data_IF_756598278317
#
_entry.id   IF_756598278317
#
_cell.length_a   1.000
_cell.length_b   1.000
_cell.length_c   1.000
_cell.angle_alpha   90.00
_cell.angle_beta   90.00
_cell.angle_gamma   90.00
#
_symmetry.space_group_name_H-M   'P 1'
#
loop_
_entity.id
_entity.type
_entity.pdbx_description
1 polymer ?
#
# COMPACT_ATOMS: atom_id res chain seq x y z
N UNK A 1 14.53 -13.99 -25.27
CA UNK A 1 15.84 -14.35 -24.87
C UNK A 1 16.60 -13.59 -26.01
N UNK A 2 17.75 -13.64 -25.09
CA UNK A 2 19.11 -12.80 -26.41
C UNK A 2 18.91 -11.68 -26.99
N UNK A 3 18.94 -10.56 -26.25
CA UNK A 3 19.10 -9.19 -26.47
C UNK A 3 19.52 -8.38 -24.90
N UNK A 4 20.40 -9.07 -24.39
CA UNK A 4 20.66 -7.66 -23.55
C UNK A 4 22.66 -8.18 -23.27
N UNK A 5 22.87 -9.18 -23.85
CA UNK A 5 24.93 -9.46 -23.42
C UNK A 5 25.59 -8.30 -23.79
N UNK A 6 25.28 -7.71 -24.98
CA UNK A 6 26.10 -7.00 -26.27
C UNK A 6 26.85 -5.46 -25.44
N UNK A 7 25.41 -4.83 -25.04
CA UNK A 7 25.55 -3.77 -24.26
C UNK A 7 26.03 -3.75 -22.55
N UNK A 8 26.12 -4.78 -22.43
CA UNK A 8 26.93 -5.40 -20.94
C UNK A 8 28.20 -5.57 -20.95
N UNK A 9 28.83 -5.98 -22.26
CA UNK A 9 30.19 -6.45 -22.64
C UNK A 9 30.81 -4.98 -23.13
N UNK A 10 30.37 -4.47 -23.50
CA UNK A 10 30.56 -2.70 -24.48
C UNK A 10 31.25 -2.07 -22.62
N UNK A 11 30.38 -1.91 -21.59
CA UNK A 11 30.32 -1.59 -20.25
C UNK A 11 31.26 -1.39 -20.03
N UNK A 12 31.79 -2.99 -19.59
CA UNK A 12 32.86 -3.79 -18.91
C UNK A 12 34.00 -3.87 -19.87
N UNK A 13 34.18 -3.38 -21.47
CA UNK A 13 35.33 -3.37 -21.47
C UNK A 13 35.67 -1.68 -22.11
N UNK A 14 34.80 -0.58 -21.46
CA UNK A 14 35.53 0.45 -21.40
C UNK A 14 35.97 0.49 -20.01
N UNK A 15 35.41 -0.34 -19.11
CA UNK A 15 36.18 -0.08 -17.98
C UNK A 15 37.41 -0.41 -17.49
N UNK A 16 37.71 -2.05 -18.08
CA UNK A 16 39.21 -2.67 -18.21
C UNK A 16 39.53 -2.09 -19.55
N UNK A 17 39.46 -1.58 -20.31
CA UNK A 17 40.94 -0.40 -21.20
C UNK A 17 40.99 0.49 -20.40
N UNK A 18 40.82 1.48 -19.48
CA UNK A 18 41.28 2.71 -19.01
C UNK A 18 41.94 1.67 -17.56
N UNK A 19 42.35 1.10 -17.14
CA UNK A 19 43.21 0.67 -16.17
C UNK A 19 44.59 0.37 -16.86
N UNK A 20 45.04 0.21 -17.97
CA UNK A 20 46.53 -0.15 -18.73
C UNK A 20 47.18 1.07 -19.88
N UNK A 21 47.02 2.14 -20.20
CA UNK A 21 47.40 3.47 -20.54
C UNK A 21 47.50 4.46 -19.93
N UNK A 22 48.39 4.49 -19.20
CA UNK A 22 48.84 6.20 -19.60
C UNK A 22 50.02 5.94 -18.12
N UNK A 23 51.16 5.38 -18.58
CA UNK A 23 52.49 5.75 -17.33
C UNK A 23 53.79 6.50 -18.21
N UNK A 24 53.09 7.55 -18.25
CA UNK A 24 54.06 9.07 -18.48
C UNK A 24 54.27 9.73 -17.28
N UNK A 25 54.86 9.77 -16.57
CA UNK A 25 55.03 10.76 -15.19
C UNK A 25 54.83 12.50 -15.03
N UNK A 26 54.16 13.11 -14.29
CA UNK A 26 54.61 13.88 -13.31
C UNK A 26 54.52 13.60 -12.25
N UNK A 27 55.09 13.17 -11.03
CA UNK A 27 55.01 13.43 -9.74
C UNK A 27 55.30 14.96 -9.03
N UNK A 28 53.77 14.76 -9.53
CA UNK A 28 53.35 15.83 -8.06
C UNK A 28 52.72 16.03 -6.43
N UNK A 29 53.29 15.10 -6.04
CA UNK A 29 52.62 15.31 -4.46
C UNK A 29 52.12 16.52 -3.83
N UNK A 30 50.85 16.17 -4.19
CA UNK A 30 49.68 17.55 -3.23
C UNK A 30 49.81 17.11 -1.87
N UNK A 31 49.70 17.65 -0.84
CA UNK A 31 49.89 17.47 0.30
C UNK A 31 47.97 16.96 1.16
N UNK A 32 48.18 16.21 1.56
CA UNK A 32 47.02 15.52 2.27
C UNK A 32 46.55 16.78 3.08
N UNK A 33 45.78 17.28 2.93
CA UNK A 33 44.57 18.46 3.58
C UNK A 33 43.72 17.64 4.09
N UNK A 34 43.51 17.09 5.10
CA UNK A 34 42.92 16.21 5.56
C UNK A 34 41.23 16.91 6.07
N UNK A 35 40.23 16.55 6.11
CA UNK A 35 39.37 16.36 7.65
C UNK A 35 38.37 17.96 7.28
N UNK A 36 38.43 18.62 6.36
CA UNK A 36 36.80 19.58 6.31
C UNK A 36 36.70 19.37 5.24
N UNK A 37 36.70 18.87 3.74
CA UNK A 37 36.28 18.50 2.43
C UNK A 37 35.57 17.33 2.05
N UNK A 38 35.49 16.36 2.86
CA UNK A 38 34.42 15.32 2.66
C UNK A 38 33.15 15.14 2.81
N UNK A 39 32.63 15.46 3.77
CA UNK A 39 30.86 16.33 3.31
C UNK A 39 30.81 16.99 2.17
N UNK A 40 31.57 17.78 1.88
CA UNK A 40 30.88 18.63 0.85
C UNK A 40 31.35 18.26 -1.03
N UNK A 41 32.29 17.08 -0.62
CA UNK A 41 32.82 16.53 -2.06
C UNK A 41 31.61 15.35 -2.22
N UNK A 42 30.92 14.80 -1.03
CA UNK A 42 30.18 13.63 -1.08
C UNK A 42 28.94 14.46 -0.90
N UNK A 43 28.71 15.60 -0.81
CA UNK A 43 27.32 16.41 -1.10
C UNK A 43 27.17 16.55 -2.49
N UNK A 44 28.37 16.98 -3.35
CA UNK A 44 28.37 17.36 -4.59
C UNK A 44 28.63 16.30 -5.53
N UNK A 45 29.33 14.95 -5.39
CA UNK A 45 28.63 13.89 -5.93
C UNK A 45 26.77 13.49 -5.79
N UNK A 46 26.73 13.56 -4.89
CA UNK A 46 25.27 13.00 -5.17
C UNK A 46 24.46 14.48 -5.88
N UNK A 47 24.42 15.48 -5.57
CA UNK A 47 24.12 16.39 -6.23
C UNK A 47 24.10 16.19 -7.77
N UNK A 48 25.18 16.08 -8.60
CA UNK A 48 24.91 15.25 -9.65
C UNK A 48 24.53 14.08 -10.23
N UNK A 49 24.44 12.91 -9.46
CA UNK A 49 23.63 11.73 -9.71
C UNK A 49 22.06 12.54 -9.08
N UNK A 50 21.97 13.57 -8.48
CA UNK A 50 20.61 13.83 -8.13
C UNK A 50 20.16 14.51 -9.89
N UNK A 51 20.72 14.84 -10.81
CA UNK A 51 20.67 15.37 -11.82
C UNK A 51 20.93 14.59 -13.17
N UNK A 52 20.95 13.47 -12.51
CA UNK A 52 21.36 12.26 -13.95
C UNK A 52 23.01 12.81 -14.59
N UNK A 53 23.62 13.32 -14.43
CA UNK A 53 24.74 14.09 -14.50
C UNK A 53 25.97 12.76 -14.52
N UNK A 54 26.17 11.62 -14.49
CA UNK A 54 26.83 10.58 -14.25
C UNK A 54 28.22 10.79 -14.76
N UNK A 55 28.68 11.49 -15.74
CA UNK A 55 30.03 12.15 -16.51
C UNK A 55 30.61 12.89 -15.09
N UNK A 56 30.04 14.04 -14.34
CA UNK A 56 30.58 15.00 -13.59
C UNK A 56 30.07 14.03 -12.43
N UNK A 57 29.53 12.91 -12.08
CA UNK A 57 29.51 12.07 -10.62
C UNK A 57 30.95 11.52 -11.01
N UNK A 58 31.56 10.91 -12.19
CA UNK A 58 32.56 9.99 -12.24
C UNK A 58 33.51 10.37 -11.81
N UNK A 59 33.73 12.03 -12.30
CA UNK A 59 34.86 12.73 -11.96
C UNK A 59 35.34 12.20 -10.40
N UNK A 60 34.62 12.70 -9.53
CA UNK A 60 34.85 12.40 -8.38
C UNK A 60 35.37 10.80 -7.40
N UNK A 61 34.86 10.07 -8.26
CA UNK A 61 35.41 8.62 -7.92
C UNK A 61 36.62 8.33 -8.82
N UNK A 62 37.17 9.03 -9.77
CA UNK A 62 38.65 8.79 -10.89
C UNK A 62 39.53 9.41 -10.55
N UNK A 63 39.13 10.68 -9.66
CA UNK A 63 40.29 11.27 -8.68
C UNK A 63 40.13 11.33 -7.58
N UNK A 64 39.29 9.98 -6.78
CA UNK A 64 39.58 9.43 -5.69
C UNK A 64 39.20 10.24 -4.36
N UNK A 65 38.16 11.22 -4.89
CA UNK A 65 37.55 12.48 -4.06
C UNK A 65 36.42 11.67 -3.59
N UNK A 66 35.75 10.64 -3.77
CA UNK A 66 34.81 9.84 -3.34
C UNK A 66 35.05 8.87 -3.59
N UNK A 67 35.26 7.51 -2.29
CA UNK A 67 35.31 6.21 -2.75
C UNK A 67 34.12 5.34 -2.79
N UNK A 68 34.08 4.17 -3.77
CA UNK A 68 32.96 3.64 -2.92
C UNK A 68 32.38 3.10 -1.95
N UNK A 69 33.38 2.40 -0.96
CA UNK A 69 33.20 2.09 0.52
C UNK A 69 32.77 2.93 1.23
N UNK A 70 32.80 4.24 1.32
CA UNK A 70 32.09 4.95 2.17
C UNK A 70 31.00 5.97 1.61
N UNK A 71 30.50 5.28 0.47
CA UNK A 71 29.31 5.75 0.13
C UNK A 71 28.42 4.31 0.83
N UNK A 72 27.13 5.02 1.19
CA UNK A 72 26.13 4.38 1.79
C UNK A 72 25.05 4.52 0.18
N UNK A 73 25.13 3.63 -0.81
CA UNK A 73 24.34 3.91 -2.00
C UNK A 73 22.85 3.30 -1.98
N UNK A 74 22.53 2.75 -1.02
CA UNK A 74 21.39 2.66 -0.65
C UNK A 74 20.42 3.97 0.00
N UNK A 75 21.26 4.67 1.07
CA UNK A 75 21.12 5.44 1.29
C UNK A 75 20.79 6.86 0.27
N UNK A 76 21.67 6.65 -0.57
CA UNK A 76 21.88 7.79 -1.92
C UNK A 76 20.70 7.77 -2.57
N UNK A 77 20.36 6.21 -2.75
CA UNK A 77 19.57 6.01 -4.15
C UNK A 77 17.91 6.23 -3.16
N UNK A 78 17.90 5.58 -2.01
CA UNK A 78 16.70 5.91 -1.41
C UNK A 78 16.24 7.76 -1.33
N UNK A 79 17.26 8.58 -1.16
CA UNK A 79 17.46 9.99 -0.84
C UNK A 79 16.58 10.90 -1.82
N UNK A 80 17.55 10.03 -3.86
CA UNK A 80 16.82 10.75 -4.89
C UNK A 80 16.18 10.28 -5.18
N UNK A 81 15.25 9.48 -4.72
CA UNK A 81 14.05 8.83 -5.05
C UNK A 81 13.14 9.93 -4.39
N UNK A 82 13.13 10.08 -3.59
CA UNK A 82 12.35 10.81 -2.42
C UNK A 82 12.70 12.42 -2.83
N UNK A 83 14.11 13.29 -3.10
CA UNK A 83 14.01 14.47 -3.42
C UNK A 83 14.02 14.84 -4.75
N UNK A 84 14.18 14.19 -6.03
CA UNK A 84 14.12 14.22 -6.93
C UNK A 84 12.98 13.89 -8.45
N UNK A 85 12.50 12.50 -7.70
CA UNK A 85 11.78 11.60 -8.49
C UNK A 85 9.93 11.22 -7.89
N UNK A 86 10.20 11.45 -6.33
CA UNK A 86 9.23 11.05 -6.02
C UNK A 86 7.54 11.87 -6.78
N UNK A 87 7.68 13.03 -7.03
CA UNK A 87 6.12 13.62 -7.61
C UNK A 87 6.01 13.79 -8.58
N UNK A 88 6.96 12.51 -9.44
CA UNK A 88 7.66 12.62 -11.27
C UNK A 88 7.70 11.03 -11.25
N UNK A 89 7.51 9.78 -10.22
CA UNK A 89 8.01 8.30 -10.55
C UNK A 89 7.41 7.63 -11.91
N UNK A 90 6.39 8.01 -12.17
CA UNK A 90 5.50 7.42 -13.41
C UNK A 90 6.88 7.82 -14.54
N UNK A 91 6.93 8.80 -14.88
CA UNK A 91 7.79 9.84 -16.08
C UNK A 91 9.37 9.77 -15.62
N UNK A 92 9.55 9.33 -14.50
CA UNK A 92 10.98 8.67 -14.09
C UNK A 92 11.67 7.26 -13.91
N UNK A 93 10.79 6.49 -14.28
CA UNK A 93 11.18 4.99 -14.08
C UNK A 93 12.57 5.10 -14.90
N UNK A 94 12.72 5.21 -15.92
CA UNK A 94 14.13 5.23 -16.70
C UNK A 94 14.95 5.60 -15.93
N UNK A 95 14.78 6.75 -15.31
CA UNK A 95 15.74 7.24 -14.52
C UNK A 95 16.52 6.78 -13.18
N UNK A 96 15.42 6.18 -12.66
CA UNK A 96 15.27 5.43 -11.61
C UNK A 96 16.25 4.15 -11.74
N UNK A 97 16.09 3.57 -12.74
CA UNK A 97 16.55 2.06 -12.94
C UNK A 97 18.15 2.38 -13.67
N UNK A 98 18.43 3.73 -14.25
CA UNK A 98 20.12 4.15 -14.37
C UNK A 98 20.63 4.56 -13.26
N UNK A 99 19.86 5.04 -12.40
CA UNK A 99 20.26 5.19 -11.24
C UNK A 99 20.89 4.32 -10.27
N UNK A 100 19.87 3.16 -9.89
CA UNK A 100 20.06 1.61 -9.31
C UNK A 100 20.93 1.08 -10.47
N UNK A 101 21.17 1.01 -11.49
CA UNK A 101 22.22 0.43 -11.63
C UNK A 101 23.75 1.16 -11.54
N UNK A 102 23.82 2.24 -11.86
CA UNK A 102 24.92 2.74 -11.62
C UNK A 102 25.41 2.43 -10.19
N UNK A 103 24.58 2.84 -9.01
CA UNK A 103 24.72 2.74 -7.90
C UNK A 103 25.30 1.32 -7.30
N UNK A 104 24.54 0.42 -7.90
CA UNK A 104 24.65 -0.76 -7.86
C UNK A 104 25.93 -1.59 -8.36
N UNK A 105 26.59 -0.91 -9.42
CA UNK A 105 27.91 -1.06 -9.44
C UNK A 105 29.00 -0.63 -9.13
N UNK A 106 28.78 0.27 -8.29
CA UNK A 106 29.60 0.92 -7.28
C UNK A 106 29.81 0.61 -6.38
N UNK A 107 28.54 -0.16 -5.07
CA UNK A 107 28.81 -1.10 -4.36
C UNK A 107 27.38 -1.43 -3.91
N UNK A 108 26.81 -3.07 -3.95
CA UNK A 108 26.27 -3.58 -3.81
C UNK A 108 24.89 -3.27 -2.42
N UNK A 109 23.76 -2.62 -3.02
CA UNK A 109 23.09 -2.25 -1.99
C UNK A 109 21.55 -3.43 -1.61
N UNK A 110 20.99 -3.40 -0.60
CA UNK A 110 19.85 -3.56 -0.25
C UNK A 110 18.34 -2.64 -0.48
N UNK A 111 17.66 -2.85 -1.20
CA UNK A 111 16.51 -2.29 -1.19
C UNK A 111 15.70 -1.55 -0.41
N UNK A 112 15.72 -2.84 0.66
CA UNK A 112 15.06 -2.66 1.47
C UNK A 112 15.50 -3.00 2.95
N UNK A 113 16.91 -2.07 2.76
CA UNK A 113 17.19 -1.56 3.92
C UNK A 113 16.57 -0.33 4.27
N UNK A 114 16.51 0.08 5.68
CA UNK A 114 16.11 1.03 6.73
C UNK A 114 16.57 2.30 6.65
N UNK A 115 16.08 3.26 5.99
CA UNK A 115 17.61 4.52 5.75
C UNK A 115 16.61 5.50 6.72
N UNK A 116 17.48 6.33 7.34
CA UNK A 116 17.08 7.33 8.55
C UNK A 116 16.27 8.62 7.66
N UNK A 117 15.28 8.47 7.48
CA UNK A 117 14.54 9.51 6.81
C UNK A 117 14.37 10.86 7.69
N UNK A 118 14.54 11.25 9.09
CA UNK A 118 14.03 12.35 9.64
C UNK A 118 14.48 11.85 10.67
N UNK A 119 14.35 13.69 11.68
CA UNK A 119 14.49 13.25 13.70
C UNK A 119 13.29 14.02 14.11
N UNK A 120 12.29 13.33 14.63
CA UNK A 120 11.46 14.08 15.58
C UNK A 120 12.07 14.15 16.98
N UNK A 121 12.72 15.63 17.80
CA UNK A 121 13.41 15.39 18.31
C UNK A 121 14.27 15.31 18.97
N UNK A 122 14.64 13.99 20.04
CA UNK A 122 15.48 13.10 19.66
C UNK A 122 15.30 12.03 19.48
N UNK A 123 14.36 11.25 18.49
CA UNK A 123 14.02 10.02 18.27
C UNK A 123 14.24 10.14 16.70
N UNK A 124 15.34 9.23 15.81
CA UNK A 124 15.95 9.13 14.62
C UNK A 124 14.58 8.32 13.94
N UNK A 125 13.79 9.12 12.58
CA UNK A 125 12.79 8.12 12.22
C UNK A 125 14.04 7.44 11.17
N UNK A 126 13.00 5.78 11.56
CA UNK A 126 13.38 5.27 9.99
C UNK A 126 12.28 5.11 8.80
N UNK A 127 12.56 5.20 7.56
CA UNK A 127 11.60 5.34 6.30
C UNK A 127 12.99 4.09 5.60
N UNK A 128 11.31 3.14 5.02
CA UNK A 128 11.65 1.90 3.98
C UNK A 128 10.44 2.30 2.90
N UNK A 129 11.71 2.09 1.99
CA UNK A 129 11.02 2.65 0.25
C UNK A 129 9.79 1.93 0.02
N UNK A 130 9.60 0.60 0.11
CA UNK A 130 8.67 -0.21 -0.02
C UNK A 130 7.05 0.21 0.19
N UNK A 131 7.07 0.95 1.65
CA UNK A 131 5.75 1.23 2.60
C UNK A 131 5.50 2.80 2.10
N UNK A 132 6.69 3.46 1.94
CA UNK A 132 6.46 4.66 1.09
C UNK A 132 5.74 4.54 -0.45
N UNK A 133 6.07 3.54 -1.16
CA UNK A 133 5.77 3.60 -2.24
C UNK A 133 4.35 3.34 -2.42
N UNK A 134 4.19 2.08 -1.55
CA UNK A 134 2.45 1.38 -1.91
C UNK A 134 1.50 2.83 -0.74
N UNK A 135 1.89 4.00 0.08
CA UNK A 135 1.12 4.87 -0.04
C UNK A 135 0.79 5.61 -0.55
N UNK A 136 1.28 5.56 -2.26
CA UNK A 136 1.28 6.31 -2.85
C UNK A 136 1.41 6.26 -4.27
N UNK A 137 2.44 5.66 -4.99
CA UNK A 137 3.00 5.06 -6.22
C UNK A 137 2.25 4.30 -6.84
N UNK A 138 1.97 4.42 -8.18
CA UNK A 138 1.07 3.53 -9.15
C UNK A 138 1.47 2.39 -8.84
N UNK A 139 0.83 1.09 -9.01
CA UNK A 139 1.39 0.01 -9.14
C UNK A 139 1.89 -0.73 -10.14
N UNK A 140 2.29 0.14 -11.78
CA UNK A 140 3.22 -0.51 -12.29
C UNK A 140 4.49 0.25 -12.25
N UNK A 141 4.49 1.48 -11.43
CA UNK A 141 5.82 2.07 -10.65
C UNK A 141 6.30 1.19 -9.72
N UNK A 142 5.53 0.93 -8.79
CA UNK A 142 6.16 -0.30 -7.88
C UNK A 142 6.12 -1.62 -7.88
N UNK A 143 6.13 -2.34 -9.86
CA UNK A 143 6.31 -3.14 -10.35
C UNK A 143 7.92 -2.81 -10.54
N UNK A 144 8.22 -1.90 -11.09
CA UNK A 144 9.88 -1.36 -11.56
C UNK A 144 10.40 -1.19 -10.32
N UNK A 145 9.98 -1.05 -9.04
CA UNK A 145 10.84 -1.33 -8.00
C UNK A 145 10.99 -3.11 -7.89
N UNK A 146 10.02 -3.64 -7.66
CA UNK A 146 10.29 -5.00 -7.44
C UNK A 146 10.99 -5.90 -8.62
N UNK A 147 11.17 -5.18 -10.30
CA UNK A 147 12.09 -5.17 -11.15
C UNK A 147 13.53 -5.52 -11.06
N UNK A 148 13.75 -4.49 -10.20
CA UNK A 148 14.82 -3.68 -9.66
C UNK A 148 15.42 -4.51 -8.50
N UNK A 149 14.54 -5.40 -7.58
CA UNK A 149 14.96 -6.59 -6.91
C UNK A 149 14.59 -5.91 -5.29
N UNK A 150 13.53 -4.64 -5.27
CA UNK A 150 12.73 -4.78 -4.14
C UNK A 150 11.92 -6.21 -3.44
N UNK A 151 12.05 -6.39 -2.57
CA UNK A 151 10.97 -7.05 -1.99
C UNK A 151 9.55 -7.26 -1.43
N UNK A 152 8.79 -7.36 -1.93
CA UNK A 152 7.10 -6.74 -1.47
C UNK A 152 6.36 -7.22 -0.25
N UNK A 153 7.45 -8.28 -0.02
CA UNK A 153 6.79 -9.09 1.04
C UNK A 153 8.11 -8.96 2.22
N UNK A 154 8.84 -8.30 2.35
CA UNK A 154 9.36 -7.46 3.22
C UNK A 154 8.68 -7.35 4.28
N UNK A 155 8.90 -7.80 5.59
CA UNK A 155 8.48 -7.54 6.81
C UNK A 155 9.18 -6.37 7.99
N UNK A 156 9.11 -5.79 8.23
CA UNK A 156 9.62 -4.38 8.59
C UNK A 156 9.31 -5.00 10.44
N UNK A 157 10.26 -4.58 11.73
CA UNK A 157 9.67 -4.27 12.72
C UNK A 157 8.76 -3.19 13.01
N UNK A 158 7.52 -3.61 13.64
CA UNK A 158 6.96 -2.27 14.37
C UNK A 158 6.01 -1.28 13.03
N UNK A 159 6.23 -2.01 11.60
CA UNK A 159 5.10 -2.25 10.50
C UNK A 159 3.94 -3.39 10.26
N UNK A 160 2.97 -3.10 10.07
CA UNK A 160 2.39 -4.04 8.92
C UNK A 160 2.27 -4.79 7.74
N UNK A 161 2.37 -5.69 7.22
CA UNK A 161 2.74 -5.71 5.74
C UNK A 161 2.15 -4.69 5.11
N UNK A 162 3.35 -4.45 3.96
CA UNK A 162 3.08 -3.57 2.79
C UNK A 162 1.11 -3.58 2.25
N UNK A 163 0.99 -5.08 2.35
CA UNK A 163 -0.23 -5.30 1.30
C UNK A 163 -1.55 -4.51 2.38
N UNK A 164 -1.20 -4.49 4.01
CA UNK A 164 -2.03 -3.87 4.52
C UNK A 164 -2.09 -2.44 3.84
N UNK A 165 -1.13 -1.36 3.43
CA UNK A 165 -1.59 -0.18 2.64
C UNK A 165 -1.85 -0.31 1.66
N UNK A 166 -1.72 -1.68 0.80
CA UNK A 166 -2.10 -1.39 -0.62
C UNK A 166 -4.03 -2.10 -0.50
N UNK A 167 -4.36 -2.34 0.29
CA UNK A 167 -5.70 -2.65 0.45
C UNK A 167 -6.79 -1.88 1.45
N UNK A 168 -6.07 -1.11 2.08
CA UNK A 168 -6.63 0.18 2.98
C UNK A 168 -6.95 0.99 1.90
N UNK A 169 -6.53 1.20 0.61
CA UNK A 169 -6.16 2.10 -0.53
C UNK A 169 -7.32 1.22 -1.72
N UNK A 170 -8.29 0.06 -1.42
CA UNK A 170 -8.43 -0.59 -2.43
C UNK A 170 -9.54 0.50 -2.67
N UNK A 171 -9.98 0.68 -4.36
CA UNK A 171 -11.03 1.31 -4.81
C UNK A 171 -11.01 3.38 -4.54
N UNK A 172 -9.88 3.55 -3.70
CA UNK A 172 -9.68 4.89 -3.96
C UNK A 172 -8.37 5.07 -4.60
N UNK A 173 -7.50 4.48 -4.69
CA UNK A 173 -6.20 4.75 -5.57
C UNK A 173 -5.55 3.49 -6.12
N UNK A 174 -5.63 2.37 -5.58
CA UNK A 174 -5.50 0.84 -6.27
C UNK A 174 -6.72 0.41 -6.59
N UNK A 175 -6.88 -0.17 -8.06
CA UNK A 175 -8.24 -0.81 -8.55
C UNK A 175 -7.59 -2.58 -8.29
N UNK A 176 -8.69 -3.37 -8.47
CA UNK A 176 -8.54 -5.00 -8.70
C UNK A 176 -7.24 -5.14 -9.74
N UNK A 177 -7.33 -4.91 -10.77
CA UNK A 177 -6.09 -4.67 -11.50
C UNK A 177 -4.82 -4.37 -10.90
N UNK A 178 -4.87 -3.55 -9.91
CA UNK A 178 -3.26 -3.12 -9.74
C UNK A 178 -2.41 -4.30 -8.57
N UNK A 179 -3.76 -4.63 -8.06
CA UNK A 179 -3.32 -5.88 -7.08
C UNK A 179 -3.32 -7.23 -8.04
N UNK A 180 -3.13 -7.36 -9.10
CA UNK A 180 -2.77 -7.63 -10.08
C UNK A 180 -1.89 -8.00 -10.18
N UNK A 181 -1.10 -6.43 -10.99
CA UNK A 181 -0.09 -6.28 -10.97
C UNK A 181 0.89 -6.87 -10.25
N UNK A 182 0.77 -6.39 -8.78
CA UNK A 182 1.47 -6.82 -7.70
C UNK A 182 1.63 -7.94 -7.37
N UNK A 183 0.78 -8.71 -7.41
CA UNK A 183 0.19 -10.30 -7.03
C UNK A 183 1.52 -10.98 -8.20
N UNK A 184 1.69 -10.20 -9.34
CA UNK A 184 2.22 -10.70 -10.63
C UNK A 184 4.12 -10.53 -10.66
N UNK A 185 4.05 -9.67 -9.75
CA UNK A 185 5.53 -9.06 -9.31
C UNK A 185 5.51 -9.80 -7.97
N UNK A 186 4.96 -10.53 -7.34
CA UNK A 186 5.50 -11.22 -5.94
C UNK A 186 5.20 -11.40 -5.10
N UNK A 187 4.20 -9.90 -4.58
CA UNK A 187 3.32 -9.40 -3.73
C UNK A 187 2.53 -10.56 -3.28
N UNK A 188 2.54 -10.82 -2.22
CA UNK A 188 1.43 -12.26 -2.10
C UNK A 188 -0.14 -11.25 -1.00
N UNK A 189 -0.85 -11.67 -1.20
CA UNK A 189 -2.41 -11.29 -0.71
C UNK A 189 -2.99 -12.68 0.00
N UNK A 190 -3.04 -12.60 1.20
CA UNK A 190 -4.09 -13.77 1.80
C UNK A 190 -3.69 -14.66 3.01
N UNK A 191 -1.75 -14.41 2.67
CA UNK A 191 -1.20 -15.82 3.72
C UNK A 191 -0.13 -14.33 4.40
N UNK A 192 0.10 -13.53 4.47
CA UNK A 192 0.69 -12.56 5.36
C UNK A 192 0.37 -12.48 7.18
N UNK A 193 1.52 -12.60 7.40
CA UNK A 193 1.25 -12.30 9.29
C UNK A 193 1.08 -11.08 9.33
N UNK A 194 -0.46 -10.97 10.07
CA UNK A 194 -0.51 -9.69 10.73
C UNK A 194 -0.71 -10.02 12.05
N UNK A 195 0.63 -9.00 12.37
CA UNK A 195 -0.17 -8.74 14.34
C UNK A 195 -0.75 -7.47 14.50
N UNK A 196 -1.74 -7.91 15.17
CA UNK A 196 -2.76 -6.79 15.66
C UNK A 196 -2.66 -5.76 16.45
N UNK A 197 -1.15 -6.19 17.02
CA UNK A 197 -0.37 -4.79 17.71
C UNK A 197 -0.16 -4.21 17.00
N UNK A 198 0.64 -4.71 15.92
CA UNK A 198 1.51 -3.76 14.87
C UNK A 198 0.74 -2.81 14.25
N UNK A 199 -0.22 -3.35 13.72
CA UNK A 199 -1.73 -3.22 13.15
C UNK A 199 -2.65 -1.81 13.91
N UNK A 200 -2.77 -1.85 15.29
CA UNK A 200 -3.24 -1.37 15.93
C UNK A 200 -2.74 -0.21 16.10
N UNK A 201 -1.29 0.18 16.12
CA UNK A 201 -0.24 1.26 16.38
C UNK A 201 0.00 1.71 15.12
N UNK A 202 -0.25 1.17 14.13
CA UNK A 202 -0.18 1.68 12.62
C UNK A 202 -0.83 2.87 12.05
N UNK A 203 0.59 4.04 11.90
CA UNK A 203 -0.17 5.31 12.04
C UNK A 203 0.21 5.32 10.17
N UNK A 204 -0.63 5.84 9.38
CA UNK A 204 -0.59 6.25 7.60
C UNK A 204 0.38 7.37 8.03
N UNK A 205 1.61 7.41 7.70
CA UNK A 205 2.12 8.18 7.41
C UNK A 205 2.27 8.95 6.14
N UNK A 206 1.62 10.08 6.43
CA UNK A 206 0.80 10.60 4.96
C UNK A 206 2.38 11.60 4.38
N UNK A 207 2.92 11.05 3.54
CA UNK A 207 4.35 11.46 3.15
C UNK A 207 4.22 12.21 2.25
N UNK A 208 3.50 13.50 2.43
CA UNK A 208 4.14 14.31 1.81
C UNK A 208 4.79 15.65 2.57
N UNK A 209 6.04 13.97 2.77
CA UNK A 209 7.64 14.23 3.48
C UNK A 209 8.17 15.39 1.87
N UNK A 210 7.97 15.93 1.73
CA UNK A 210 9.37 16.95 1.47
C UNK A 210 10.53 16.76 2.92
N UNK A 211 11.27 16.05 1.80
CA UNK A 211 12.07 16.39 3.41
C UNK A 211 12.37 18.17 3.91
N UNK A 212 11.31 18.42 4.63
CA UNK A 212 11.53 19.93 5.55
C UNK A 212 10.31 19.46 6.64
N UNK A 213 11.28 20.63 7.43
CA UNK A 213 10.40 20.04 8.94
C UNK A 213 8.32 20.28 9.17
N UNK A 214 7.76 19.62 9.11
CA UNK A 214 6.58 19.50 10.09
C UNK A 214 5.93 21.07 10.39
N UNK A 215 5.05 20.90 8.99
CA UNK A 215 3.88 21.79 9.28
C UNK A 215 2.82 21.12 8.46
N UNK A 216 1.66 20.52 9.48
CA UNK A 216 0.62 19.78 9.07
C UNK A 216 0.79 18.86 7.97
N UNK A 217 0.84 17.62 8.80
CA UNK A 217 0.63 16.12 8.08
C UNK A 217 -1.00 16.02 8.87
N UNK A 218 -1.96 15.86 8.77
CA UNK A 218 -3.20 14.85 8.92
C UNK A 218 -3.05 13.57 8.86
N UNK A 219 -2.32 13.10 9.77
CA UNK A 219 -1.64 11.76 10.34
C UNK A 219 -3.29 11.24 10.13
N UNK A 220 -3.55 10.60 9.38
CA UNK A 220 -4.55 9.26 9.57
C UNK A 220 -4.82 8.64 11.24
N UNK A 221 -6.07 8.70 11.42
CA UNK A 221 -6.11 8.52 12.68
C UNK A 221 -5.56 6.40 13.04
N UNK A 222 -4.74 5.65 13.51
CA UNK A 222 -4.82 4.59 14.10
C UNK A 222 -6.03 3.91 13.55
N UNK A 223 -5.86 2.78 12.91
CA UNK A 223 -7.25 2.00 12.79
C UNK A 223 -7.54 1.66 14.05
N UNK A 224 -9.36 1.17 13.66
CA UNK A 224 -9.73 1.06 14.82
C UNK A 224 -9.96 -0.33 14.59
N UNK A 225 -9.61 -0.77 15.94
CA UNK A 225 -9.99 -2.53 16.23
C UNK A 225 -10.49 -2.52 16.53
N UNK A 226 -10.83 -4.35 16.72
CA UNK A 226 -11.92 -4.83 17.68
C UNK A 226 -11.80 -5.05 19.02
N UNK A 227 -12.85 -5.12 19.96
CA UNK A 227 -12.77 -4.26 21.31
C UNK A 227 -11.24 -5.73 22.19
N UNK A 228 -11.40 -7.15 21.45
CA UNK A 228 -10.60 -8.13 21.93
C UNK A 228 -9.47 -8.10 21.13
N UNK A 229 -9.17 -7.35 20.12
CA UNK A 229 -8.10 -7.54 19.03
C UNK A 229 -6.84 -8.26 19.78
N UNK A 230 -6.45 -7.88 20.65
CA UNK A 230 -5.27 -8.86 21.70
C UNK A 230 -5.48 -10.37 21.87
N UNK A 231 -6.70 -10.46 21.78
CA UNK A 231 -6.97 -11.84 22.51
C UNK A 231 -7.34 -12.98 20.55
N UNK A 232 -7.67 -12.38 19.84
CA UNK A 232 -7.55 -12.70 18.65
C UNK A 232 -6.24 -13.94 18.20
N UNK A 233 -6.22 -15.24 18.20
CA UNK A 233 -5.32 -16.03 18.15
C UNK A 233 -4.44 -15.97 17.27
N UNK A 234 -5.13 -15.55 15.89
CA UNK A 234 -4.69 -15.16 14.51
C UNK A 234 -5.58 -14.63 13.74
N UNK A 235 -4.66 -13.51 13.25
CA UNK A 235 -5.37 -12.52 13.02
C UNK A 235 -4.92 -12.51 11.00
N UNK A 236 -6.06 -13.02 10.64
CA UNK A 236 -5.90 -13.44 9.13
C UNK A 236 -5.76 -11.95 8.24
N UNK A 237 -5.68 -12.18 6.79
CA UNK A 237 -6.03 -10.90 5.70
C UNK A 237 -7.35 -10.43 6.08
N UNK A 238 -8.25 -11.63 5.62
CA UNK A 238 -9.93 -11.58 5.79
C UNK A 238 -9.89 -10.38 6.83
N UNK A 239 -9.54 -10.52 8.36
CA UNK A 239 -9.50 -9.65 9.70
C UNK A 239 -9.02 -8.05 8.94
N UNK A 240 -7.72 -8.32 8.40
CA UNK A 240 -7.08 -6.97 7.85
C UNK A 240 -8.21 -5.90 6.97
N UNK A 241 -8.89 -6.88 6.04
CA UNK A 241 -9.85 -6.39 5.29
C UNK A 241 -11.15 -5.75 5.67
N UNK A 242 -11.75 -6.82 6.95
CA UNK A 242 -12.35 -6.08 7.89
C UNK A 242 -12.29 -4.69 8.43
N UNK A 243 -10.89 -4.58 9.17
CA UNK A 243 -10.35 -3.80 10.00
C UNK A 243 -10.08 -2.20 8.72
N UNK A 244 -10.00 -2.47 7.75
CA UNK A 244 -9.89 -1.31 6.56
C UNK A 244 -11.15 -0.63 6.35
N UNK A 245 -12.03 -2.13 5.81
CA UNK A 245 -13.45 -1.74 5.80
C UNK A 245 -14.76 -1.01 6.52
N UNK A 246 -14.18 -1.22 7.88
CA UNK A 246 -14.74 -0.62 9.44
C UNK A 246 -14.01 1.05 9.40
N UNK A 247 -12.37 1.33 9.13
CA UNK A 247 -12.52 2.25 9.25
C UNK A 247 -12.44 3.58 8.35
N UNK A 248 -12.71 4.94 8.86
CA UNK A 248 -13.28 5.89 8.04
C UNK A 248 -11.66 6.50 7.01
N UNK A 249 -12.34 6.68 5.62
CA UNK A 249 -11.25 7.27 4.88
C UNK A 249 -11.31 8.96 4.72
N UNK A 250 -10.39 9.17 4.90
CA UNK A 250 -10.22 11.12 4.91
C UNK A 250 -10.24 11.55 3.94
N UNK A 251 -10.64 11.03 3.23
CA UNK A 251 -10.22 11.78 0.90
C UNK A 251 -12.15 11.84 0.85
N UNK A 252 -12.12 12.68 0.38
CA UNK A 252 -13.73 13.19 -0.42
C UNK A 252 -14.69 11.71 -0.32
N UNK A 253 -15.64 12.26 -0.20
CA UNK A 253 -16.77 11.34 0.16
C UNK A 253 -17.21 10.12 -0.99
N UNK A 254 -16.83 10.67 -2.70
CA UNK A 254 -17.15 9.72 -3.55
C UNK A 254 -15.76 8.49 -3.70
N UNK A 255 -14.30 9.41 -3.13
CA UNK A 255 -13.47 8.28 -3.05
C UNK A 255 -13.67 6.90 -1.84
N UNK A 256 -14.49 7.74 -0.79
CA UNK A 256 -14.72 6.72 0.60
C UNK A 256 -15.87 5.62 0.12
N UNK A 257 -16.76 6.10 -0.97
CA UNK A 257 -17.70 5.23 -1.43
C UNK A 257 -17.02 4.07 -2.25
N UNK A 258 -16.54 4.85 -3.10
CA UNK A 258 -15.74 3.65 -3.79
C UNK A 258 -14.67 2.64 -3.82
N UNK A 259 -13.84 3.05 -2.30
CA UNK A 259 -13.06 2.16 -1.60
C UNK A 259 -13.70 1.46 -1.17
N UNK A 260 -14.89 1.92 -0.10
CA UNK A 260 -16.12 1.00 0.64
C UNK A 260 -16.76 -0.07 -0.66
N UNK A 261 -17.19 -0.01 -1.53
CA UNK A 261 -17.75 -0.65 -2.63
C UNK A 261 -17.03 -2.05 -3.10
N UNK A 262 -15.23 -1.10 -3.25
CA UNK A 262 -14.68 -2.44 -3.88
C UNK A 262 -13.73 -3.45 -2.72
N UNK A 263 -13.84 -2.85 -1.46
CA UNK A 263 -13.67 -3.54 -0.54
C UNK A 263 -14.60 -4.42 0.13
N UNK A 264 -15.88 -4.05 0.28
CA UNK A 264 -17.05 -5.10 -0.02
C UNK A 264 -17.60 -6.47 -0.88
N UNK A 265 -17.06 -5.70 -2.44
CA UNK A 265 -16.63 -6.75 -3.18
C UNK A 265 -16.12 -7.82 -2.93
N UNK A 266 -14.79 -7.42 -2.23
CA UNK A 266 -13.82 -8.52 -2.92
C UNK A 266 -14.01 -9.09 -0.86
N UNK A 267 -14.33 -8.60 0.03
CA UNK A 267 -14.76 -9.27 1.27
C UNK A 267 -15.56 -10.20 0.91
N UNK A 268 -16.53 -10.13 0.18
CA UNK A 268 -17.93 -11.02 0.02
C UNK A 268 -17.72 -12.13 -1.06
N UNK A 269 -16.41 -11.91 -2.13
CA UNK A 269 -15.38 -12.65 -2.81
C UNK A 269 -15.04 -13.70 -1.56
N UNK A 270 -14.46 -13.31 -0.52
CA UNK A 270 -13.31 -14.32 -0.28
C UNK A 270 -13.79 -14.99 1.30
N UNK A 271 -14.94 -14.25 1.94
CA UNK A 271 -15.73 -14.78 2.65
C UNK A 271 -15.93 -16.47 2.60
N UNK A 272 -15.89 -17.28 1.85
CA UNK A 272 -16.12 -18.66 1.66
C UNK A 272 -14.69 -19.50 2.05
N UNK A 273 -14.40 -18.56 1.83
CA UNK A 273 -12.41 -19.17 2.32
C UNK A 273 -11.39 -19.15 3.33
N UNK A 274 -11.97 -18.25 4.36
CA UNK A 274 -11.61 -17.45 5.29
C UNK A 274 -12.70 -17.27 6.39
N UNK A 275 -12.84 -17.77 7.72
CA UNK A 275 -13.56 -17.53 8.83
C UNK A 275 -13.29 -16.87 9.22
N UNK A 276 -14.43 -15.70 10.11
CA UNK A 276 -14.01 -14.53 10.55
C UNK A 276 -13.45 -14.78 11.94
N UNK A 277 -12.08 -13.87 11.79
CA UNK A 277 -11.75 -14.17 13.56
C UNK A 277 -12.31 -12.98 14.46
N UNK A 278 -13.39 -12.03 14.31
CA UNK A 278 -14.22 -11.91 15.49
C UNK A 278 -15.96 -11.40 14.75
N UNK A 279 -16.06 -10.81 15.23
CA UNK A 279 -17.95 -10.13 15.23
C UNK A 279 -17.55 -8.82 13.89
N UNK A 280 -17.34 -9.20 13.04
CA UNK A 280 -17.16 -8.44 11.34
C UNK A 280 -18.22 -7.67 11.01
N UNK A 281 -19.69 -7.99 11.29
CA UNK A 281 -20.84 -7.47 11.05
C UNK A 281 -21.01 -6.12 12.05
N UNK A 282 -20.82 -6.78 13.66
CA UNK A 282 -20.75 -5.42 14.56
C UNK A 282 -19.98 -4.53 14.37
N UNK A 283 -18.63 -4.97 14.42
CA UNK A 283 -17.36 -4.18 13.82
C UNK A 283 -17.66 -3.19 12.74
N UNK A 284 -17.88 -3.86 11.61
CA UNK A 284 -17.99 -3.22 10.49
C UNK A 284 -19.64 -1.99 10.64
N UNK A 285 -20.74 -2.64 10.91
CA UNK A 285 -21.47 -1.48 11.18
C UNK A 285 -21.25 -0.23 12.42
N UNK A 286 -20.37 -0.71 13.24
CA UNK A 286 -20.29 -0.36 14.66
C UNK A 286 -19.31 1.00 14.46
N UNK A 287 -18.51 1.00 13.38
CA UNK A 287 -17.41 2.17 13.02
C UNK A 287 -17.88 2.75 12.16
N UNK A 288 -18.62 2.26 10.85
CA UNK A 288 -18.79 2.73 9.89
C UNK A 288 -20.30 3.95 9.99
N UNK A 289 -20.70 5.14 9.83
CA UNK A 289 -21.68 5.69 10.05
C UNK A 289 -22.31 5.91 8.94
N UNK A 290 -22.35 5.83 8.07
CA UNK A 290 -22.64 5.79 6.74
C UNK A 290 -23.60 4.33 6.60
N UNK A 291 -23.15 3.13 6.59
CA UNK A 291 -23.47 1.95 6.79
C UNK A 291 -25.02 2.13 7.90
N UNK A 292 -26.01 2.71 7.25
CA UNK A 292 -26.99 3.05 8.05
C UNK A 292 -28.45 2.36 7.21
N UNK A 293 -29.50 1.95 7.08
CA UNK A 293 -30.75 2.13 6.48
C UNK A 293 -31.54 2.71 5.68
N UNK A 294 -31.25 4.03 6.48
CA UNK A 294 -31.97 5.45 6.06
C UNK A 294 -31.13 5.76 4.47
N UNK A 295 -29.64 4.87 4.28
CA UNK A 295 -28.42 5.22 3.07
C UNK A 295 -29.05 4.70 2.08
N UNK A 296 -29.53 3.27 2.90
CA UNK A 296 -29.67 2.15 1.41
C UNK A 296 -30.67 2.89 0.21
N UNK A 297 -29.72 2.43 -1.17
CA UNK A 297 -30.48 3.39 -2.31
C UNK A 297 -30.15 4.53 -2.71
N UNK A 298 -29.84 5.53 -1.13
CA UNK A 298 -29.62 6.91 -1.73
C UNK A 298 -28.63 7.11 -2.39
N UNK A 299 -28.46 8.51 -3.46
CA UNK A 299 -27.76 8.89 -3.43
C UNK A 299 -26.71 10.00 -3.89
N UNK A 300 -25.95 10.70 -3.34
CA UNK A 300 -25.49 11.99 -3.41
C UNK A 300 -24.73 12.69 -3.72
N UNK A 301 -24.21 13.42 -3.50
CA UNK A 301 -23.37 14.63 -4.81
C UNK A 301 -22.45 15.39 -4.01
N UNK A 302 -21.23 15.08 -4.68
CA UNK A 302 -20.06 15.83 -4.53
C UNK A 302 -19.74 16.43 -5.76
N UNK A 303 -19.50 17.86 -5.51
CA UNK A 303 -18.98 18.52 -6.71
C UNK A 303 -19.62 17.74 -8.30
N UNK A 304 -19.39 17.66 -9.05
CA UNK A 304 -19.61 16.72 -10.36
C UNK A 304 -20.00 15.35 -10.45
N UNK A 305 -19.91 14.66 -8.88
CA UNK A 305 -20.13 13.19 -9.05
C UNK A 305 -20.96 12.85 -8.14
N UNK A 306 -21.76 11.90 -8.52
CA UNK A 306 -22.58 11.36 -7.76
C UNK A 306 -21.90 10.25 -6.75
N UNK A 307 -22.32 9.56 -5.39
CA UNK A 307 -21.79 8.35 -4.96
C UNK A 307 -23.38 7.89 -4.37
N UNK A 308 -22.58 6.65 -3.32
CA UNK A 308 -23.64 5.85 -3.17
C UNK A 308 -23.17 5.94 -1.41
N UNK A 309 -23.57 6.53 -0.49
CA UNK A 309 -22.94 6.85 0.77
C UNK A 309 -22.93 4.93 1.31
N UNK A 310 -24.12 4.69 1.03
CA UNK A 310 -24.09 2.96 1.29
C UNK A 310 -23.49 2.36 0.28
N UNK A 311 -22.67 1.52 -0.33
CA UNK A 311 -22.77 0.85 -1.59
C UNK A 311 -23.71 -0.12 -1.76
N UNK A 312 -24.56 -0.27 -3.10
CA UNK A 312 -25.17 -1.33 -3.02
C UNK A 312 -24.32 -3.16 -2.56
N UNK A 313 -22.91 -2.87 -2.97
CA UNK A 313 -22.05 -4.26 -2.76
C UNK A 313 -22.04 -4.39 -1.04
N UNK A 314 -21.90 -3.55 -0.37
CA UNK A 314 -21.68 -3.31 1.23
C UNK A 314 -23.13 -3.85 2.10
N UNK A 315 -23.89 -3.15 1.10
CA UNK A 315 -25.44 -3.74 1.94
C UNK A 315 -25.76 -5.39 1.42
N UNK A 316 -25.73 -6.16 0.11
CA UNK A 316 -25.29 -7.35 0.34
C UNK A 316 -24.09 -7.93 1.06
N UNK A 317 -23.36 -7.38 1.15
CA UNK A 317 -22.73 -7.83 2.73
C UNK A 317 -22.66 -7.88 3.82
N UNK A 318 -23.56 -7.33 4.22
CA UNK A 318 -23.89 -6.71 5.30
C UNK A 318 -25.26 -8.26 5.64
N UNK A 319 -25.81 -7.97 4.45
CA UNK A 319 -27.04 -8.69 4.43
C UNK A 319 -26.60 -9.94 4.79
N UNK A 320 -25.25 -10.47 3.74
CA UNK A 320 -25.02 -12.08 3.86
C UNK A 320 -24.00 -12.26 5.22
N UNK A 321 -23.71 -11.29 6.29
CA UNK A 321 -23.14 -10.98 7.02
C UNK A 321 -24.55 -11.97 8.36
N UNK A 322 -25.30 -10.74 7.91
CA UNK A 322 -26.10 -10.93 9.21
C UNK A 322 -27.08 -12.63 9.28
N UNK A 323 -27.21 -12.47 7.58
CA UNK A 323 -28.30 -13.94 7.75
C UNK A 323 -27.76 -14.95 8.17
N UNK A 324 -26.50 -15.49 8.07
CA UNK A 324 -25.10 -16.29 8.79
C UNK A 324 -24.94 -16.05 10.31
N UNK A 325 -25.14 -14.92 10.73
CA UNK A 325 -24.74 -14.36 12.16
C UNK A 325 -25.40 -15.10 13.44
N UNK A 326 -24.53 -15.71 13.91
CA UNK A 326 -24.89 -16.77 15.30
C UNK A 326 -25.47 -16.22 16.32
N UNK A 327 -25.34 -14.87 16.29
CA UNK A 327 -25.92 -13.75 17.43
C UNK A 327 -26.43 -12.78 17.19
N UNK A 328 -27.27 -12.43 15.62
CA UNK A 328 -27.69 -11.44 15.43
C UNK A 328 -28.74 -10.47 15.84
N UNK A 329 -29.32 -10.77 17.08
CA UNK A 329 -30.66 -10.23 17.76
C UNK A 329 -29.66 -9.34 19.00
N UNK A 330 -28.35 -9.79 18.95
CA UNK A 330 -27.32 -9.09 20.46
C UNK A 330 -26.91 -7.70 19.13
N UNK A 331 -26.33 -7.94 17.80
CA UNK A 331 -26.36 -6.68 17.08
C UNK A 331 -27.44 -5.96 17.16
N UNK A 332 -28.64 -6.28 16.96
CA UNK A 332 -30.11 -5.76 16.55
C UNK A 332 -30.35 -5.14 17.73
N UNK A 333 -30.41 -5.58 19.06
CA UNK A 333 -30.56 -4.85 20.35
C UNK A 333 -29.56 -3.53 20.77
N UNK A 334 -28.39 -3.61 20.13
CA UNK A 334 -27.17 -2.53 20.02
C UNK A 334 -27.74 -1.49 19.37
N UNK A 335 -28.24 -1.81 18.33
CA UNK A 335 -28.45 -0.61 17.22
C UNK A 335 -29.75 -0.01 17.81
N UNK A 336 -31.14 -0.52 17.99
CA UNK A 336 -32.07 -0.21 19.11
C UNK A 336 -31.77 0.25 20.32
N UNK A 337 -31.14 -0.02 21.38
CA UNK A 337 -30.73 0.68 22.79
C UNK A 337 -30.00 2.22 22.15
N UNK A 338 -28.94 2.31 20.91
CA UNK A 338 -28.55 3.50 20.30
C UNK A 338 -29.39 4.25 19.60
N UNK A 339 -30.89 3.78 19.58
CA UNK A 339 -31.59 5.12 19.14
C UNK A 339 -31.87 4.94 17.44
N UNK A 340 -31.04 3.66 17.32
CA UNK A 340 -30.88 4.02 15.69
C UNK A 340 -31.72 2.58 15.15
N UNK A 341 -33.29 3.08 15.49
CA UNK A 341 -34.31 2.28 15.12
C UNK A 341 -34.76 1.84 13.44
N UNK A 342 -34.16 2.86 12.90
CA UNK A 342 -34.06 2.25 11.32
C UNK A 342 -33.17 1.16 10.73
N UNK A 343 -32.06 1.13 11.26
CA UNK A 343 -30.97 -0.03 11.29
C UNK A 343 -31.46 -1.37 12.15
N UNK A 344 -31.88 -1.74 13.04
CA UNK A 344 -32.35 -2.37 14.26
C UNK A 344 -33.47 -3.27 13.20
N UNK A 345 -34.45 -2.49 12.46
CA UNK A 345 -35.74 -2.91 12.16
C UNK A 345 -35.12 -3.47 10.71
N UNK A 346 -34.36 -2.73 10.19
CA UNK A 346 -34.26 -3.67 8.89
C UNK A 346 -33.03 -4.80 8.72
N UNK A 347 -32.19 -4.85 10.09
CA UNK A 347 -31.23 -5.96 10.41
C UNK A 347 -32.10 -7.28 11.26
N UNK A 348 -33.82 -6.43 11.68
CA UNK A 348 -34.68 -7.78 12.54
C UNK A 348 -35.56 -8.30 10.69
N UNK A 349 -35.23 -7.27 9.74
CA UNK A 349 -36.18 -7.88 8.50
C UNK A 349 -35.29 -8.95 7.95
N UNK A 350 -33.91 -9.03 8.27
CA UNK A 350 -33.26 -10.14 7.44
C UNK A 350 -33.06 -11.36 8.17
N UNK A 351 -33.72 -11.37 9.52
CA UNK A 351 -34.08 -12.73 10.18
C UNK A 351 -34.85 -13.87 9.48
N UNK A 352 -36.15 -13.62 8.69
CA UNK A 352 -37.25 -13.80 7.98
C UNK A 352 -36.64 -14.78 7.70
N UNK A 353 -37.20 -16.04 7.24
CA UNK A 353 -37.03 -17.37 6.41
C UNK A 353 -37.58 -16.54 5.34
N UNK A 354 -37.17 -16.62 3.86
CA UNK A 354 -38.16 -15.68 2.93
C UNK A 354 -39.11 -17.21 2.17
N UNK A 355 -39.77 -16.63 1.93
CA UNK A 355 -41.25 -16.84 1.72
C UNK A 355 -40.81 -17.74 0.58
N UNK A 356 -41.21 -19.48 1.08
CA UNK A 356 -41.22 -20.49 -0.13
C UNK A 356 -42.25 -20.10 -1.00
N UNK A 357 -42.25 -19.61 -2.19
CA UNK A 357 -43.11 -19.07 -3.28
C UNK A 357 -44.55 -20.47 -3.43
N UNK A 358 -45.38 -20.14 -2.78
CA UNK A 358 -46.57 -20.82 -2.74
C UNK A 358 -47.10 -21.86 -4.13
N UNK A 359 -46.44 -23.11 -4.00
CA UNK A 359 -47.13 -23.41 -5.37
C UNK A 359 -48.41 -23.60 -5.38
N UNK A 360 -48.51 -23.11 -6.90
CA UNK A 360 -49.74 -22.31 -6.99
C UNK A 360 -50.38 -24.05 -7.48
N UNK A 361 -51.95 -24.35 -6.42
CA UNK A 361 -52.31 -25.80 -6.66
C UNK A 361 -52.40 -25.94 -8.46
N UNK A 362 -52.35 -27.39 -8.50
CA UNK A 362 -52.72 -27.43 -9.69
C UNK A 362 -54.10 -27.69 -10.22
N UNK A 363 -54.52 -27.17 -11.27
CA UNK A 363 -55.84 -26.70 -11.54
C UNK A 363 -56.46 -28.28 -12.41
N UNK A 364 -57.17 -29.56 -11.50
CA UNK A 364 -57.80 -30.26 -12.44
C UNK A 364 -58.24 -29.93 -13.79
N UNK A 365 -57.76 -30.76 -14.66
CA UNK A 365 -58.38 -30.71 -15.91
C UNK A 365 -59.36 -31.69 -15.63
N UNK A 366 -60.59 -31.28 -16.15
CA UNK A 366 -62.14 -31.75 -16.46
C UNK A 366 -61.14 -32.86 -18.00
N UNK A 367 -62.02 -34.37 -17.59
CA UNK A 367 -61.82 -35.34 -19.07
C UNK A 367 -62.91 -34.53 -20.28
N UNK A 368 -61.84 -34.68 -21.46
CA UNK A 368 -63.01 -34.52 -22.41
C UNK A 368 -63.85 -35.48 -22.68
N UNK A 369 -65.02 -35.49 -22.52
CA UNK A 369 -65.98 -36.29 -23.52
C UNK A 369 -65.39 -36.42 -25.19
N UNK A 370 -65.19 -37.86 -25.58
CA UNK A 370 -65.38 -38.04 -26.76
C UNK A 370 -66.73 -37.95 -27.43
N UNK A 371 -67.17 -38.02 -28.59
CA UNK A 371 -68.03 -38.23 -29.32
C UNK A 371 -67.66 -37.76 -30.62
#
# INVERSE_FOLDING_TARGET
MALDYKIWADFYTALKRSCCVFAWGIASALPSQGAANDESTERAFVEFLTRADYENANFYLQNGLVTPERLDTGAIFYNIIHAAYWQQLTSKTQAITTLHGYLQALKPFDMDQEVTCGQYGNDSQTCVLLHDLVTGAPANVIAVFADLGLDLNKLYPGRPPATYDVIDRLGAQYSISDIQILSQKGMIFGDEPYDPATLAAHREHNNTMRIQPVRNVAARRPPQMPHNYLSIPQFNFMDALAVALGNPWSSAQVESSARDDALCRYITFLAPQMTPSFDYLRFVLGNKNEFRAAQIGERKRSGNRTYEPFPASCVALIEGMAQNHGNLTDVIALFGARGDVEMARWLLSLQAPQPIPAQEPAQTQEPQNTE
#
